data_IF_677126707828
#
_entry.id   IF_677126707828
#
_cell.length_a   1.000
_cell.length_b   1.000
_cell.length_c   1.000
_cell.angle_alpha   90.00
_cell.angle_beta   90.00
_cell.angle_gamma   90.00
#
_symmetry.space_group_name_H-M   'P 1'
#
loop_
_entity.id
_entity.type
_entity.pdbx_description
1 polymer ?
#
# COMPACT_ATOMS: atom_id res chain seq x y z
N UNK A 1 -74.45 -41.56 -5.89
CA UNK A 1 -74.57 -39.85 -5.32
C UNK A 1 -72.65 -40.08 -4.94
N UNK A 2 -72.69 -41.22 -3.37
CA UNK A 2 -71.44 -41.10 -3.14
C UNK A 2 -69.90 -41.06 -3.92
N UNK A 3 -70.06 -42.21 -5.40
CA UNK A 3 -68.98 -42.13 -6.37
C UNK A 3 -68.88 -40.83 -6.80
N UNK A 4 -69.77 -39.92 -6.98
CA UNK A 4 -69.77 -38.39 -7.81
C UNK A 4 -69.15 -37.47 -7.37
N UNK A 5 -69.39 -37.26 -5.59
CA UNK A 5 -68.67 -36.74 -4.42
C UNK A 5 -67.05 -36.85 -4.93
N UNK A 6 -66.81 -38.53 -4.56
CA UNK A 6 -65.40 -38.38 -4.84
C UNK A 6 -65.00 -38.25 -5.72
N UNK A 7 -65.44 -38.32 -6.89
CA UNK A 7 -65.05 -37.82 -8.55
C UNK A 7 -64.40 -36.33 -8.75
N UNK A 8 -65.33 -35.23 -7.80
CA UNK A 8 -65.47 -34.05 -7.44
C UNK A 8 -64.16 -33.31 -6.46
N UNK A 9 -63.90 -34.38 -5.69
CA UNK A 9 -62.78 -34.54 -4.47
C UNK A 9 -61.22 -34.05 -4.94
N UNK A 10 -60.95 -35.37 -5.85
CA UNK A 10 -59.92 -35.73 -6.50
C UNK A 10 -59.67 -34.74 -7.81
N UNK A 11 -60.19 -34.14 -8.62
CA UNK A 11 -60.38 -32.78 -8.99
C UNK A 11 -59.89 -31.84 -9.39
N UNK A 12 -60.93 -31.42 -7.83
CA UNK A 12 -60.69 -30.26 -6.93
C UNK A 12 -58.92 -30.18 -5.99
N UNK A 13 -58.46 -31.81 -6.09
CA UNK A 13 -57.13 -31.57 -5.53
C UNK A 13 -55.95 -32.24 -5.82
N UNK A 14 -56.38 -32.03 -7.13
CA UNK A 14 -55.11 -32.16 -8.41
C UNK A 14 -55.50 -30.82 -9.16
N UNK A 15 -55.76 -29.27 -8.94
CA UNK A 15 -55.17 -28.18 -8.80
C UNK A 15 -54.13 -27.84 -8.85
N UNK A 16 -52.90 -27.86 -9.11
CA UNK A 16 -51.79 -27.65 -9.31
C UNK A 16 -51.55 -26.42 -8.43
N UNK A 17 -51.26 -26.35 -7.08
CA UNK A 17 -50.89 -25.09 -6.35
C UNK A 17 -49.94 -24.65 -7.00
N UNK A 18 -50.03 -23.58 -7.78
CA UNK A 18 -49.56 -22.77 -8.38
C UNK A 18 -48.81 -21.93 -7.22
N UNK A 19 -47.43 -22.70 -6.62
CA UNK A 19 -46.88 -21.57 -5.90
C UNK A 19 -46.19 -20.46 -5.98
N UNK A 20 -46.64 -19.57 -5.52
CA UNK A 20 -46.92 -17.80 -5.61
C UNK A 20 -45.31 -18.13 -5.82
N UNK A 21 -44.54 -17.93 -6.75
CA UNK A 21 -42.54 -17.76 -6.74
C UNK A 21 -42.79 -16.41 -6.85
N UNK A 22 -43.21 -15.83 -5.48
CA UNK A 22 -42.21 -14.12 -5.40
C UNK A 22 -41.12 -13.86 -6.01
N UNK A 23 -40.98 -13.16 -7.54
CA UNK A 23 -39.91 -13.10 -7.58
C UNK A 23 -39.90 -11.45 -7.76
N UNK A 24 -39.14 -11.55 -6.02
CA UNK A 24 -38.88 -10.12 -5.94
C UNK A 24 -38.50 -9.02 -6.73
N UNK A 25 -39.30 -7.93 -7.19
CA UNK A 25 -39.20 -7.09 -8.10
C UNK A 25 -38.34 -5.98 -7.44
N UNK A 26 -37.10 -6.23 -7.43
CA UNK A 26 -36.23 -5.00 -6.86
C UNK A 26 -36.05 -3.86 -8.11
N UNK A 27 -36.63 -2.99 -8.12
CA UNK A 27 -36.12 -1.97 -8.54
C UNK A 27 -34.74 -1.74 -9.52
N UNK A 28 -35.07 -1.43 -11.05
CA UNK A 28 -33.31 -1.28 -11.68
C UNK A 28 -32.85 -0.13 -10.60
N UNK A 29 -33.64 0.22 -9.99
CA UNK A 29 -32.82 1.99 -9.55
C UNK A 29 -31.88 0.78 -7.97
N UNK A 30 -32.29 0.02 -7.46
CA UNK A 30 -31.82 -0.47 -6.35
C UNK A 30 -30.89 -1.79 -6.49
N UNK A 31 -31.00 -2.05 -7.43
CA UNK A 31 -29.60 -2.54 -8.25
C UNK A 31 -29.22 -1.60 -8.77
N UNK A 32 -29.12 -1.06 -9.70
CA UNK A 32 -27.65 -0.36 -9.98
C UNK A 32 -27.44 1.04 -8.37
N UNK A 33 -28.12 0.96 -7.64
CA UNK A 33 -27.14 1.41 -6.09
C UNK A 33 -26.25 0.56 -5.43
N UNK A 34 -26.87 -0.95 -5.59
CA UNK A 34 -25.89 -1.96 -4.95
C UNK A 34 -24.83 -2.15 -6.05
N UNK A 35 -24.89 -1.96 -7.32
CA UNK A 35 -23.70 -2.11 -8.05
C UNK A 35 -22.82 -1.16 -8.00
N UNK A 36 -23.07 0.22 -7.65
CA UNK A 36 -22.45 1.31 -7.62
C UNK A 36 -21.66 1.32 -6.10
N UNK A 37 -22.15 0.51 -5.05
CA UNK A 37 -21.47 0.29 -3.75
C UNK A 37 -20.64 -0.66 -3.30
N UNK A 38 -21.01 -1.57 -4.68
CA UNK A 38 -20.16 -2.80 -4.28
C UNK A 38 -19.01 -2.41 -5.40
N UNK A 39 -18.77 -1.64 -6.69
CA UNK A 39 -17.50 -0.47 -7.00
C UNK A 39 -16.61 -0.07 -6.13
N UNK A 40 -17.12 0.99 -5.33
CA UNK A 40 -16.67 1.87 -4.27
C UNK A 40 -15.80 1.09 -3.35
N UNK A 41 -16.69 -0.07 -2.75
CA UNK A 41 -16.21 -1.35 -2.24
C UNK A 41 -14.80 -1.67 -2.79
N UNK A 42 -15.05 -2.17 -3.69
CA UNK A 42 -13.46 -2.37 -4.66
C UNK A 42 -12.44 -1.62 -4.85
N UNK A 43 -13.00 -0.04 -4.98
CA UNK A 43 -12.11 0.69 -5.16
C UNK A 43 -11.11 0.67 -3.62
N UNK A 44 -12.06 0.97 -2.55
CA UNK A 44 -12.08 1.24 -1.06
C UNK A 44 -11.01 0.01 -0.77
N UNK A 45 -10.81 -1.16 -1.33
CA UNK A 45 -9.95 -2.16 -0.78
C UNK A 45 -8.54 -2.06 -1.84
N UNK A 46 -8.51 -1.84 -3.21
CA UNK A 46 -7.41 -1.44 -3.83
C UNK A 46 -6.42 -0.13 -3.09
N UNK A 47 -7.40 0.89 -2.78
CA UNK A 47 -6.62 2.26 -1.76
C UNK A 47 -5.85 0.97 -0.45
N UNK A 48 -6.89 0.47 0.28
CA UNK A 48 -5.74 0.01 1.22
C UNK A 48 -5.26 -1.16 1.49
N UNK A 49 -4.68 -1.88 0.38
CA UNK A 49 -4.28 -2.70 -0.13
C UNK A 49 -2.49 -2.05 -0.99
N UNK A 50 -2.97 -0.88 -1.53
CA UNK A 50 -1.86 0.20 -1.90
C UNK A 50 -1.11 0.56 -0.29
N UNK A 51 -2.27 1.28 0.58
CA UNK A 51 -1.64 2.00 2.22
C UNK A 51 -0.97 0.69 2.73
N UNK A 52 -1.35 -0.54 2.71
CA UNK A 52 -0.47 -2.08 3.43
C UNK A 52 0.61 -1.80 2.58
N UNK A 53 1.15 -1.85 1.29
CA UNK A 53 2.38 -2.01 0.45
C UNK A 53 2.93 -0.64 1.21
N UNK A 54 2.50 0.70 1.14
CA UNK A 54 3.16 1.86 1.42
C UNK A 54 3.99 1.41 3.03
N UNK A 55 3.22 0.78 3.65
CA UNK A 55 3.86 1.04 5.16
C UNK A 55 4.97 -0.51 5.38
N UNK A 56 4.85 -1.56 4.18
CA UNK A 56 5.66 -2.59 4.31
C UNK A 56 7.15 -1.89 3.76
N UNK A 57 6.93 -1.16 2.25
CA UNK A 57 7.98 -0.33 1.94
C UNK A 57 8.92 0.72 2.90
N UNK A 58 8.03 1.44 3.64
CA UNK A 58 8.32 2.11 5.31
C UNK A 58 9.40 1.85 6.04
N UNK A 59 8.79 0.34 6.27
CA UNK A 59 9.47 -0.37 6.98
C UNK A 59 10.70 -0.96 6.76
N UNK A 60 10.97 -0.82 5.74
CA UNK A 60 12.32 -1.47 5.05
C UNK A 60 13.18 0.34 5.00
N UNK A 61 12.35 1.07 4.56
CA UNK A 61 13.35 2.44 4.66
C UNK A 61 13.98 2.80 5.81
N UNK A 62 13.22 2.20 7.03
CA UNK A 62 13.29 2.46 8.53
C UNK A 62 14.81 1.82 8.84
N UNK A 63 14.84 0.08 8.06
CA UNK A 63 16.03 -0.27 8.23
C UNK A 63 17.62 -0.07 7.23
N UNK A 64 16.96 0.54 6.12
CA UNK A 64 17.87 1.24 5.72
C UNK A 64 18.54 2.50 5.79
N UNK A 65 17.65 3.39 6.66
CA UNK A 65 18.26 4.38 7.49
C UNK A 65 18.75 4.22 8.38
N UNK A 66 18.66 2.70 8.89
CA UNK A 66 19.74 2.55 10.11
C UNK A 66 21.23 2.49 9.45
N UNK A 67 20.96 1.34 8.19
CA UNK A 67 22.16 1.16 7.75
C UNK A 67 23.00 2.63 7.20
N UNK A 68 22.32 3.61 7.02
CA UNK A 68 23.19 4.44 6.32
C UNK A 68 23.72 5.37 7.53
N UNK A 69 22.78 5.61 8.55
CA UNK A 69 23.71 6.07 10.01
C UNK A 69 24.99 5.53 10.11
N UNK A 70 25.13 4.07 10.27
CA UNK A 70 25.99 3.39 10.55
C UNK A 70 27.21 3.38 9.38
N UNK A 71 26.97 3.36 8.12
CA UNK A 71 27.81 3.61 7.27
C UNK A 71 28.79 5.84 7.10
N UNK A 72 27.50 6.21 7.59
CA UNK A 72 27.88 7.41 7.73
C UNK A 72 29.24 7.27 9.05
N UNK A 73 28.59 6.83 10.08
CA UNK A 73 28.95 7.09 11.03
C UNK A 73 30.74 6.29 11.23
N UNK A 74 30.67 5.49 10.60
CA UNK A 74 32.32 4.82 10.20
C UNK A 74 32.75 5.28 9.28
N UNK A 75 32.49 6.30 8.51
CA UNK A 75 32.81 6.96 7.22
C UNK A 75 33.34 8.43 8.09
N UNK A 76 32.57 8.54 8.78
CA UNK A 76 32.88 10.08 9.94
C UNK A 76 34.17 9.71 11.03
N UNK A 77 33.84 8.30 11.83
CA UNK A 77 35.05 7.68 12.53
C UNK A 77 36.33 7.72 11.60
N UNK A 78 36.43 7.04 10.19
CA UNK A 78 37.86 6.95 9.35
C UNK A 78 38.53 8.19 8.71
N UNK A 79 37.57 9.28 8.77
CA UNK A 79 37.70 10.72 8.61
C UNK A 79 38.92 11.04 9.65
N UNK A 80 37.90 11.31 10.65
CA UNK A 80 38.66 11.61 11.44
C UNK A 80 40.05 11.09 11.95
N UNK A 81 40.22 9.42 11.92
CA UNK A 81 41.10 8.83 12.21
C UNK A 81 42.25 9.04 11.34
N UNK A 82 41.82 9.75 10.03
CA UNK A 82 43.01 9.96 8.67
C UNK A 82 43.65 11.20 9.26
N UNK A 83 42.70 12.16 9.21
CA UNK A 83 42.53 13.44 9.78
C UNK A 83 43.90 13.68 11.43
N UNK A 84 43.80 13.04 12.42
CA UNK A 84 44.40 13.06 13.22
C UNK A 84 45.79 12.55 12.91
N UNK A 85 46.07 11.51 12.48
CA UNK A 85 47.55 11.51 11.66
C UNK A 85 48.20 11.86 10.85
N UNK A 86 47.75 13.41 11.36
CA UNK A 86 48.75 14.23 10.68
C UNK A 86 49.35 15.39 11.41
N UNK A 87 50.11 15.25 11.59
CA UNK A 87 50.83 16.51 12.46
C UNK A 87 50.28 17.93 12.25
N UNK A 88 50.64 18.58 13.07
CA UNK A 88 50.29 20.35 13.21
C UNK A 88 51.23 20.90 11.72
N UNK A 89 52.34 19.90 11.54
CA UNK A 89 53.14 20.20 10.49
C UNK A 89 52.87 20.31 9.47
N UNK A 90 52.02 19.61 9.24
CA UNK A 90 51.52 18.78 8.06
C UNK A 90 52.24 17.09 7.31
N UNK A 91 53.46 17.15 8.56
CA UNK A 91 54.21 15.95 8.06
C UNK A 91 53.73 14.68 8.69
N UNK A 92 53.39 13.61 7.74
CA UNK A 92 53.16 12.68 8.39
C UNK A 92 53.63 11.78 9.51
N UNK A 93 53.05 11.54 10.23
CA UNK A 93 53.84 10.47 11.22
C UNK A 93 54.58 8.69 11.08
N UNK A 94 53.77 8.23 10.06
CA UNK A 94 53.60 6.88 9.88
C UNK A 94 53.53 6.63 8.32
N UNK A 95 53.98 6.66 6.65
CA UNK A 95 53.53 6.52 6.10
C UNK A 95 52.57 5.47 5.46
N UNK A 96 53.03 4.28 5.70
CA UNK A 96 52.23 3.02 5.74
C UNK A 96 50.91 3.02 6.21
N UNK A 97 51.12 3.55 8.08
CA UNK A 97 50.03 3.47 8.57
C UNK A 97 48.54 4.64 8.43
N UNK A 98 49.24 5.48 7.19
CA UNK A 98 48.09 6.85 7.02
C UNK A 98 47.63 6.49 5.39
N UNK A 99 48.28 5.50 4.67
CA UNK A 99 47.87 4.66 3.57
C UNK A 99 47.06 3.86 4.04
N UNK A 100 46.99 3.19 4.90
CA UNK A 100 46.25 1.79 5.57
C UNK A 100 44.90 2.49 5.78
N UNK A 101 45.20 4.16 6.78
CA UNK A 101 44.32 5.01 7.12
C UNK A 101 43.09 5.52 6.04
N UNK A 102 43.87 5.98 4.90
CA UNK A 102 43.73 6.32 3.45
C UNK A 102 42.76 5.56 2.80
N UNK A 103 42.86 3.91 2.32
CA UNK A 103 42.25 3.45 1.87
C UNK A 103 41.37 3.05 2.76
N UNK A 104 41.35 3.19 3.85
CA UNK A 104 40.00 2.72 4.90
C UNK A 104 38.62 3.58 4.62
N UNK A 105 39.46 4.98 4.85
CA UNK A 105 38.30 6.20 4.70
C UNK A 105 37.79 6.08 3.52
N UNK A 106 38.55 5.91 2.47
CA UNK A 106 37.63 6.07 1.19
C UNK A 106 36.95 4.46 0.79
N UNK A 107 37.28 3.53 1.11
CA UNK A 107 36.25 2.45 1.32
C UNK A 107 35.04 2.68 2.37
N UNK A 108 34.86 3.11 3.56
CA UNK A 108 33.89 3.65 4.46
C UNK A 108 32.94 4.78 3.26
N UNK A 109 33.86 5.95 2.63
CA UNK A 109 33.04 6.20 2.13
C UNK A 109 32.57 5.91 1.09
N UNK A 110 32.61 5.04 0.44
CA UNK A 110 32.26 4.43 -0.90
C UNK A 110 31.36 3.89 -0.63
N UNK A 111 30.83 3.12 0.67
CA UNK A 111 29.93 2.14 1.28
C UNK A 111 28.60 3.27 1.97
N UNK A 112 29.20 4.20 2.18
CA UNK A 112 28.27 5.04 2.65
C UNK A 112 27.35 5.94 1.46
N UNK A 113 28.01 6.07 0.48
CA UNK A 113 27.23 6.70 -0.80
C UNK A 113 26.56 5.47 -1.31
N UNK A 114 26.85 3.79 -1.33
CA UNK A 114 25.94 3.05 -1.78
C UNK A 114 24.59 2.86 -0.75
N UNK A 115 25.00 3.40 0.35
CA UNK A 115 23.87 2.68 1.79
C UNK A 115 22.60 4.03 1.17
N UNK A 116 23.41 5.41 0.56
CA UNK A 116 22.75 6.49 0.31
C UNK A 116 21.79 6.31 -0.84
N UNK A 117 22.68 5.29 -1.87
CA UNK A 117 21.94 5.25 -3.23
C UNK A 117 20.91 4.31 -3.34
N UNK A 118 20.98 3.32 -2.40
CA UNK A 118 20.08 2.45 -1.54
C UNK A 118 18.55 2.96 -0.93
N UNK A 119 19.11 3.93 -0.09
CA UNK A 119 18.16 4.36 0.64
C UNK A 119 17.40 5.60 0.10
N UNK A 120 17.56 6.38 -1.25
CA UNK A 120 17.07 6.53 -1.78
C UNK A 120 15.82 6.09 -2.66
N UNK A 121 16.79 4.86 -3.66
CA UNK A 121 15.71 4.52 -4.49
C UNK A 121 14.58 3.89 -3.71
N UNK A 122 14.70 3.76 -2.58
CA UNK A 122 13.68 2.94 -1.29
C UNK A 122 12.19 4.30 -0.76
N UNK A 123 13.18 5.10 -1.26
CA UNK A 123 12.50 6.64 -0.73
C UNK A 123 11.44 6.53 -2.44
N UNK A 124 11.91 6.59 -3.27
CA UNK A 124 11.14 6.96 -4.61
C UNK A 124 10.59 5.68 -4.95
N UNK A 125 10.06 4.58 -4.34
CA UNK A 125 9.53 3.64 -4.82
C UNK A 125 8.30 4.13 -3.56
N UNK A 126 8.59 4.61 -2.52
CA UNK A 126 7.07 5.00 -1.63
C UNK A 126 6.51 6.17 -1.80
N UNK A 127 7.19 7.30 -2.67
CA UNK A 127 6.50 8.51 -3.38
C UNK A 127 5.60 8.08 -4.76
N UNK A 128 6.24 6.79 -5.35
CA UNK A 128 5.42 6.07 -6.57
C UNK A 128 4.23 5.78 -5.75
N UNK A 129 4.37 4.83 -4.46
CA UNK A 129 3.02 4.15 -4.08
C UNK A 129 2.06 4.95 -3.80
N UNK A 130 2.67 6.00 -3.02
CA UNK A 130 1.87 7.80 -2.46
C UNK A 130 1.07 8.45 -3.71
N UNK A 131 1.55 8.45 -4.75
CA UNK A 131 1.40 8.69 -5.74
C UNK A 131 0.10 7.94 -6.67
N UNK A 132 0.28 6.77 -6.42
CA UNK A 132 -0.97 5.63 -6.83
C UNK A 132 -2.08 5.83 -5.71
N UNK A 133 -2.01 5.49 -4.61
CA UNK A 133 -2.67 6.15 -3.32
C UNK A 133 -3.98 7.41 -3.70
N UNK A 134 -3.27 8.53 -4.25
CA UNK A 134 -3.40 9.59 -4.23
C UNK A 134 -4.27 9.71 -5.83
N UNK A 135 -3.92 9.18 -6.92
CA UNK A 135 -4.46 8.58 -8.00
C UNK A 135 -5.73 8.05 -7.37
N UNK A 136 -5.96 6.81 -6.91
CA UNK A 136 -7.18 5.58 -6.56
C UNK A 136 -8.42 6.88 -5.60
N UNK A 137 -7.64 7.45 -4.32
CA UNK A 137 -8.48 8.20 -3.92
C UNK A 137 -8.80 9.08 -4.51
N UNK A 138 -8.63 9.74 -5.48
CA UNK A 138 -9.23 10.69 -6.50
C UNK A 138 -10.61 9.77 -7.38
N UNK A 139 -10.56 8.56 -7.44
CA UNK A 139 -11.54 8.13 -7.89
C UNK A 139 -12.59 8.19 -7.38
N UNK A 140 -12.10 7.45 -6.04
CA UNK A 140 -13.55 7.19 -4.82
C UNK A 140 -14.26 8.93 -4.85
N UNK A 141 -13.29 9.97 -4.74
CA UNK A 141 -13.42 11.27 -4.62
C UNK A 141 -14.57 11.84 -5.32
N UNK A 142 -14.83 11.42 -6.91
CA UNK A 142 -15.51 11.14 -7.68
C UNK A 142 -17.14 10.48 -7.91
N UNK A 143 -17.28 8.93 -7.38
CA UNK A 143 -17.91 8.24 -6.78
C UNK A 143 -18.91 8.35 -5.53
N UNK A 144 -18.58 9.34 -5.10
CA UNK A 144 -19.27 10.00 -3.63
C UNK A 144 -20.39 10.43 -3.71
N UNK A 145 -21.66 9.99 -3.22
CA UNK A 145 -22.88 11.13 -4.05
C UNK A 145 -22.50 12.36 -3.32
N UNK A 146 -23.02 13.19 -3.81
CA UNK A 146 -23.20 14.56 -3.15
C UNK A 146 -24.41 14.89 -2.34
N UNK A 147 -24.90 13.92 -1.86
CA UNK A 147 -26.04 14.44 -1.00
C UNK A 147 -26.35 15.79 -0.89
N UNK A 148 -27.10 16.45 -2.10
CA UNK A 148 -28.43 17.38 -2.08
C UNK A 148 -29.18 17.55 -1.64
N UNK A 149 -29.68 18.06 -0.62
CA UNK A 149 -30.68 18.36 0.37
C UNK A 149 -31.29 19.69 -0.17
N UNK A 150 -32.29 18.71 -1.26
CA UNK A 150 -33.09 20.34 -1.83
C UNK A 150 -34.30 20.28 -0.98
N UNK A 151 -34.30 21.60 -0.10
CA UNK A 151 -35.22 21.62 0.75
C UNK A 151 -36.24 22.60 0.26
N UNK A 152 -37.39 22.35 -0.09
CA UNK A 152 -38.53 22.94 -0.74
C UNK A 152 -39.43 23.18 0.49
#
# INVERSE_FOLDING_TARGET
MKKILFAFLIIAGSIPVMAQTYNPKVSKDSLSILNNRVEVLKMNMKVLELKIREAEEEADVVKLRLKLLEANGNAKASSENHSGNINKSGTVVDQKAAEKLSKKAKSDADDAQKALERYNKQITKVEDIRTQIQGEDRKLGYKKPILVYDYK
#
